data_IF_322518383454
#
_entry.id   IF_322518383454
#
_cell.length_a   1.000
_cell.length_b   1.000
_cell.length_c   1.000
_cell.angle_alpha   90.00
_cell.angle_beta   90.00
_cell.angle_gamma   90.00
#
_symmetry.space_group_name_H-M   'P 1'
#
loop_
_entity.id
_entity.type
_entity.pdbx_description
1 polymer ?
#
# COMPACT_ATOMS: atom_id res chain seq x y z
N UNK A 1 -6.23 -24.67 40.11
CA UNK A 1 -6.45 -23.30 40.10
C UNK A 1 -5.70 -23.30 38.48
N UNK A 2 -6.70 -23.45 37.12
CA UNK A 2 -5.95 -23.12 36.06
C UNK A 2 -6.25 -21.27 35.58
N UNK A 3 -5.54 -20.34 35.01
CA UNK A 3 -6.13 -19.54 34.70
C UNK A 3 -5.54 -19.85 33.24
N UNK A 4 -6.91 -19.45 32.36
CA UNK A 4 -7.35 -19.76 31.28
C UNK A 4 -7.28 -17.55 31.18
N UNK A 5 -5.89 -17.81 30.68
CA UNK A 5 -5.49 -16.81 29.87
C UNK A 5 -6.62 -16.40 28.42
N UNK A 6 -6.82 -14.80 28.24
CA UNK A 6 -8.08 -14.67 27.73
C UNK A 6 -7.51 -15.29 25.65
N UNK A 7 -8.44 -15.82 25.08
CA UNK A 7 -8.12 -16.31 24.40
C UNK A 7 -7.58 -15.49 23.15
N UNK A 8 -6.43 -15.45 22.46
CA UNK A 8 -5.32 -14.69 21.68
C UNK A 8 -6.03 -14.57 20.55
N UNK A 9 -6.94 -13.20 20.30
CA UNK A 9 -7.17 -12.79 18.58
C UNK A 9 -6.38 -13.32 17.90
N UNK A 10 -6.94 -13.18 16.73
CA UNK A 10 -6.15 -14.09 15.53
C UNK A 10 -4.60 -13.23 15.22
N UNK A 11 -3.42 -14.22 15.28
CA UNK A 11 -2.06 -13.67 15.51
C UNK A 11 -1.53 -13.30 13.95
N UNK A 12 -1.06 -11.91 14.24
CA UNK A 12 -0.89 -11.34 12.88
C UNK A 12 -0.05 -12.46 11.63
N UNK A 13 1.30 -12.96 12.46
CA UNK A 13 1.82 -13.89 11.75
C UNK A 13 1.47 -14.85 11.00
N UNK A 14 0.28 -15.71 11.92
CA UNK A 14 -0.97 -16.48 11.24
C UNK A 14 -1.50 -15.85 9.89
N UNK A 15 -2.70 -15.10 10.07
CA UNK A 15 -2.93 -13.99 9.09
C UNK A 15 -2.22 -13.73 8.24
N UNK A 16 -1.17 -13.16 7.89
CA UNK A 16 -0.10 -13.42 6.86
C UNK A 16 -0.02 -14.51 5.62
N UNK A 17 0.33 -15.51 6.65
CA UNK A 17 0.56 -16.85 6.14
C UNK A 17 -0.31 -17.03 5.09
N UNK A 18 -1.52 -16.95 5.82
CA UNK A 18 -2.74 -17.46 4.94
C UNK A 18 -3.24 -16.85 3.73
N UNK A 19 -3.18 -15.22 4.20
CA UNK A 19 -3.09 -14.50 3.20
C UNK A 19 -2.32 -14.41 1.54
N UNK A 20 -1.14 -14.50 2.13
CA UNK A 20 0.32 -14.36 1.16
C UNK A 20 -0.20 -16.18 0.45
N UNK A 21 -0.95 -17.22 1.40
CA UNK A 21 -1.12 -18.31 0.81
C UNK A 21 -2.13 -18.05 -0.49
N UNK A 22 -2.64 -17.55 0.03
CA UNK A 22 -4.12 -17.47 -0.90
C UNK A 22 -3.39 -16.40 -2.52
N UNK A 23 -3.02 -15.51 -2.14
CA UNK A 23 -2.43 -15.03 -3.15
C UNK A 23 -1.24 -15.66 -4.08
N UNK A 24 -0.43 -16.63 -3.50
CA UNK A 24 0.19 -17.42 -4.33
C UNK A 24 -0.82 -18.35 -5.13
N UNK A 25 -2.11 -18.59 -5.24
CA UNK A 25 -3.14 -19.70 -6.11
C UNK A 25 -3.75 -18.59 -7.10
N UNK A 26 -3.47 -17.49 -7.29
CA UNK A 26 -3.69 -16.86 -8.05
C UNK A 26 -3.32 -16.80 -9.48
N UNK A 27 -3.71 -16.23 -10.69
CA UNK A 27 -2.55 -16.70 -11.71
C UNK A 27 -2.43 -15.12 -12.36
N UNK A 28 -1.30 -15.19 -13.50
CA UNK A 28 -1.07 -14.23 -13.58
C UNK A 28 -2.41 -13.19 -14.11
N UNK A 29 -3.05 -13.62 -14.88
CA UNK A 29 -4.11 -13.34 -15.57
C UNK A 29 -5.39 -12.56 -14.90
N UNK A 30 -5.36 -13.31 -13.69
CA UNK A 30 -6.44 -12.60 -12.48
C UNK A 30 -5.69 -11.42 -11.69
N UNK A 31 -4.53 -11.80 -11.67
CA UNK A 31 -3.38 -10.30 -11.06
C UNK A 31 -4.00 -9.30 -12.23
N UNK A 32 -3.50 -9.67 -13.22
CA UNK A 32 -4.09 -8.26 -14.46
C UNK A 32 -5.22 -7.72 -14.15
N UNK A 33 -6.18 -8.83 -14.36
CA UNK A 33 -7.57 -8.40 -14.36
C UNK A 33 -7.66 -7.27 -13.23
N UNK A 34 -7.31 -8.10 -12.04
CA UNK A 34 -7.81 -7.03 -10.78
C UNK A 34 -7.40 -6.06 -10.74
N UNK A 35 -6.17 -5.71 -11.58
CA UNK A 35 -5.35 -4.57 -11.79
C UNK A 35 -6.03 -3.35 -12.46
N UNK A 36 -7.02 -3.81 -13.49
CA UNK A 36 -7.23 -3.01 -13.97
C UNK A 36 -8.92 -2.74 -13.68
N UNK A 37 -9.35 -3.25 -12.97
CA UNK A 37 -10.60 -2.84 -12.43
C UNK A 37 -10.08 -1.85 -10.82
N UNK A 38 -9.17 -2.34 -10.35
CA UNK A 38 -8.80 -1.69 -9.39
C UNK A 38 -8.50 -0.17 -9.48
N UNK A 39 -7.88 0.05 -10.48
CA UNK A 39 -6.92 1.13 -11.32
C UNK A 39 -8.67 2.03 -11.59
N UNK A 40 -9.95 1.52 -12.15
CA UNK A 40 -11.24 1.86 -12.49
C UNK A 40 -11.38 2.99 -11.42
N UNK A 41 -11.77 1.66 -10.37
CA UNK A 41 -12.35 2.16 -9.00
C UNK A 41 -11.51 2.85 -8.01
N UNK A 42 -10.15 3.26 -8.39
CA UNK A 42 -9.22 3.93 -7.23
C UNK A 42 -9.52 5.63 -8.06
N UNK A 43 -9.76 5.59 -9.54
CA UNK A 43 -10.08 6.60 -9.98
C UNK A 43 -11.44 7.16 -9.72
N UNK A 44 -12.68 6.86 -8.77
CA UNK A 44 -13.91 7.34 -8.85
C UNK A 44 -13.53 7.81 -7.01
N UNK A 45 -11.99 7.46 -6.60
CA UNK A 45 -11.78 8.74 -5.18
C UNK A 45 -11.56 10.37 -5.74
N UNK A 46 -12.37 11.30 -5.64
CA UNK A 46 -11.86 12.69 -5.79
C UNK A 46 -10.81 13.06 -5.78
N UNK A 47 -9.74 12.80 -4.36
CA UNK A 47 -8.50 13.16 -3.93
C UNK A 47 -7.31 12.50 -5.05
N UNK A 48 -7.91 11.54 -5.75
CA UNK A 48 -6.83 10.90 -6.47
C UNK A 48 -7.12 11.15 -8.04
N UNK A 49 -8.07 11.56 -8.08
CA UNK A 49 -8.88 12.67 -9.80
C UNK A 49 -8.51 13.25 -9.51
N UNK A 50 -8.32 14.10 -8.44
CA UNK A 50 -8.21 15.78 -8.85
C UNK A 50 -6.37 16.06 -8.19
N UNK A 51 -5.77 15.13 -7.36
CA UNK A 51 -4.18 14.94 -6.93
C UNK A 51 -3.96 15.93 -7.42
N UNK A 52 -2.65 16.49 -7.05
CA UNK A 52 -1.17 16.68 -7.73
C UNK A 52 -0.33 16.14 -7.76
N UNK A 53 -0.17 15.05 -6.49
CA UNK A 53 0.90 14.51 -5.83
C UNK A 53 0.79 13.37 -5.37
N UNK A 54 0.54 11.89 -6.37
CA UNK A 54 0.24 11.02 -5.05
C UNK A 54 1.57 9.87 -5.02
N UNK A 55 1.91 9.29 -3.59
CA UNK A 55 2.83 8.48 -3.55
C UNK A 55 2.19 7.11 -3.63
N UNK A 56 2.58 5.99 -4.64
CA UNK A 56 2.16 4.89 -5.07
C UNK A 56 3.61 3.89 -4.76
N UNK A 57 3.22 2.90 -5.06
CA UNK A 57 4.54 1.55 -5.38
C UNK A 57 3.95 0.55 -6.59
N UNK A 58 5.38 0.27 -7.06
CA UNK A 58 5.14 -0.87 -8.07
C UNK A 58 4.74 -2.33 -7.44
N UNK A 59 3.81 -2.48 -7.46
CA UNK A 59 3.13 -3.73 -7.01
C UNK A 59 4.38 -5.37 -7.55
N UNK A 60 4.21 -6.05 -6.50
CA UNK A 60 5.55 -7.23 -6.64
C UNK A 60 4.87 -8.55 -6.16
N UNK A 61 5.23 -9.28 -6.75
CA UNK A 61 4.19 -10.93 -6.59
C UNK A 61 3.19 -10.97 -6.70
N UNK A 62 2.01 -11.63 -5.70
CA UNK A 62 0.61 -11.81 -5.95
C UNK A 62 0.41 -10.44 -5.27
N UNK A 63 0.38 -9.25 -5.43
CA UNK A 63 -0.44 -8.28 -4.75
C UNK A 63 -0.89 -8.10 -5.89
N UNK A 64 -2.08 -6.90 -6.02
CA UNK A 64 -3.16 -6.59 -6.79
C UNK A 64 -2.24 -5.49 -8.14
N UNK A 65 -1.85 -5.94 -9.12
CA UNK A 65 -1.09 -5.31 -10.13
C UNK A 65 -1.69 -3.99 -9.90
N UNK A 66 -0.35 -2.82 -9.41
CA UNK A 66 -0.66 -1.40 -9.48
C UNK A 66 0.02 -0.33 -11.28
N UNK A 67 0.47 -0.73 -11.81
CA UNK A 67 0.53 -0.46 -12.87
C UNK A 67 -0.52 0.40 -13.66
N UNK A 68 -1.82 -0.41 -13.87
CA UNK A 68 -2.50 0.32 -14.44
C UNK A 68 -3.04 1.95 -14.07
N UNK A 69 -2.84 1.81 -12.53
CA UNK A 69 -3.09 3.06 -12.28
C UNK A 69 -2.58 3.93 -11.84
N UNK A 70 -0.89 3.90 -12.16
CA UNK A 70 0.44 4.94 -12.07
C UNK A 70 0.23 5.50 -13.59
N UNK A 71 -0.13 4.58 -14.46
CA UNK A 71 -0.25 5.00 -15.87
C UNK A 71 -1.47 5.74 -16.47
N UNK A 72 -2.80 5.55 -15.03
CA UNK A 72 -3.43 6.06 -15.47
C UNK A 72 -3.50 7.65 -14.47
N UNK A 73 -2.83 8.03 -13.95
CA UNK A 73 -2.49 8.69 -12.83
C UNK A 73 -1.45 9.71 -13.90
N UNK A 74 -0.67 9.05 -14.28
CA UNK A 74 0.47 10.17 -14.84
C UNK A 74 -0.29 10.22 -16.28
N UNK A 75 -1.55 9.86 -17.03
CA UNK A 75 -1.75 10.26 -18.35
C UNK A 75 -3.01 11.39 -18.14
N UNK A 76 -2.97 11.69 -16.69
CA UNK A 76 -3.79 13.08 -16.30
C UNK A 76 -3.26 14.07 -15.72
N UNK A 77 -1.64 13.89 -15.90
CA UNK A 77 -0.70 14.90 -15.52
C UNK A 77 -0.39 15.04 -13.92
N UNK A 78 -0.97 13.84 -13.27
CA UNK A 78 -1.22 13.58 -11.76
C UNK A 78 0.71 13.41 -11.40
N UNK A 79 1.57 13.61 -10.67
CA UNK A 79 3.04 13.82 -10.09
C UNK A 79 2.59 12.43 -9.40
N UNK A 80 3.39 11.14 -9.89
CA UNK A 80 3.70 9.71 -9.08
C UNK A 80 5.04 9.85 -8.44
N UNK A 81 4.88 9.20 -7.05
CA UNK A 81 6.35 9.50 -6.59
C UNK A 81 5.76 7.67 -6.37
N UNK A 82 7.45 7.06 -6.32
CA UNK A 82 7.59 5.81 -6.38
C UNK A 82 8.58 5.24 -5.16
N UNK A 83 8.66 4.24 -4.16
CA UNK A 83 9.48 4.31 -3.09
C UNK A 83 10.64 3.87 -3.60
N UNK A 84 11.56 3.80 -3.07
CA UNK A 84 13.07 3.14 -2.97
C UNK A 84 13.80 2.61 -1.63
N UNK A 85 13.72 1.47 -1.10
CA UNK A 85 14.04 1.11 -0.45
C UNK A 85 15.65 1.18 0.44
N UNK A 86 15.42 1.80 2.01
CA UNK A 86 16.87 2.17 1.91
C UNK A 86 17.03 1.31 2.78
N UNK A 87 19.00 1.16 3.33
CA UNK A 87 19.04 0.33 4.09
C UNK A 87 18.58 0.15 5.58
N UNK A 88 18.12 0.90 5.95
CA UNK A 88 17.50 1.00 7.31
C UNK A 88 15.97 0.76 7.33
N UNK A 89 15.51 -0.34 5.94
CA UNK A 89 14.39 -0.20 5.95
C UNK A 89 13.41 1.15 5.89
N UNK A 90 13.95 2.42 5.83
CA UNK A 90 12.69 3.66 4.99
C UNK A 90 13.21 4.10 4.07
N UNK A 91 12.34 4.39 3.51
CA UNK A 91 11.94 4.63 1.83
C UNK A 91 12.29 5.98 1.26
N UNK A 92 13.44 6.07 0.52
CA UNK A 92 13.41 7.67 -0.23
C UNK A 92 12.57 7.09 -1.50
N UNK A 93 12.18 8.52 -2.25
CA UNK A 93 11.08 8.39 -3.18
C UNK A 93 11.70 8.98 -3.98
N UNK A 94 11.00 8.51 -5.58
CA UNK A 94 12.06 9.38 -7.13
C UNK A 94 10.18 9.42 -7.90
N UNK A 95 10.27 9.87 -9.02
CA UNK A 95 9.52 10.21 -9.65
C UNK A 95 9.00 9.25 -10.90
N UNK A 96 8.08 8.86 -11.43
CA UNK A 96 7.77 8.15 -12.32
C UNK A 96 6.90 8.32 -13.20
N UNK A 97 7.93 8.17 -14.32
CA UNK A 97 7.54 9.15 -15.66
C UNK A 97 6.85 8.18 -16.56
N UNK A 98 6.97 6.59 -16.61
CA UNK A 98 6.39 5.92 -17.62
C UNK A 98 7.48 4.61 -16.95
N UNK A 99 6.97 3.31 -17.34
CA UNK A 99 7.51 2.19 -17.75
C UNK A 99 9.11 2.07 -17.61
N UNK A 100 9.61 3.06 -18.64
CA UNK A 100 11.40 2.69 -18.46
C UNK A 100 11.82 3.94 -17.38
N UNK A 101 11.02 4.44 -16.27
CA UNK A 101 11.78 4.69 -15.35
C UNK A 101 11.50 4.18 -13.91
N UNK A 102 11.01 2.98 -14.10
CA UNK A 102 11.57 1.38 -13.08
C UNK A 102 12.79 0.37 -13.48
N UNK A 103 13.10 -0.08 -12.26
CA UNK A 103 14.11 -0.77 -12.40
C UNK A 103 13.66 -1.76 -11.32
N UNK A 104 14.09 -3.52 -11.64
CA UNK A 104 14.27 -4.27 -11.03
C UNK A 104 15.01 -3.76 -9.75
N UNK A 105 15.09 -4.65 -8.26
CA UNK A 105 16.27 -4.12 -7.59
C UNK A 105 16.51 -5.35 -6.73
N UNK A 106 17.44 -5.72 -6.50
CA UNK A 106 17.43 -6.88 -4.98
C UNK A 106 18.24 -6.37 -3.89
N UNK A 107 17.61 -6.55 -3.01
CA UNK A 107 18.32 -5.93 -1.83
C UNK A 107 18.45 -7.17 -1.09
N UNK A 108 19.73 -7.37 -0.03
CA UNK A 108 20.05 -8.77 0.05
C UNK A 108 19.20 -9.47 1.09
N UNK A 109 18.97 -10.61 0.99
CA UNK A 109 17.79 -11.37 1.46
C UNK A 109 16.19 -10.83 1.21
N UNK A 110 15.99 -10.38 0.65
CA UNK A 110 14.57 -9.77 0.26
C UNK A 110 14.25 -9.72 -0.98
N UNK A 111 12.86 -10.01 -1.24
CA UNK A 111 12.12 -10.24 -2.49
C UNK A 111 12.47 -8.79 -3.30
N UNK A 112 12.91 -9.26 -4.82
CA UNK A 112 13.19 -8.31 -5.57
C UNK A 112 12.13 -7.20 -5.63
N UNK A 113 12.57 -5.77 -5.56
CA UNK A 113 11.26 -4.74 -5.86
C UNK A 113 11.30 -4.09 -7.28
N UNK A 114 10.50 -3.44 -7.40
CA UNK A 114 10.52 -2.58 -8.78
C UNK A 114 11.03 -0.51 -8.43
N UNK A 115 11.87 0.05 -8.66
CA UNK A 115 12.15 1.10 -7.86
C UNK A 115 12.52 2.14 -8.95
N UNK A 116 12.21 3.65 -8.87
CA UNK A 116 12.36 4.37 -9.64
C UNK A 116 14.21 4.85 -9.83
N UNK A 117 14.01 4.59 -11.26
CA UNK A 117 15.74 4.27 -11.80
C UNK A 117 16.43 6.52 -11.58
N UNK A 118 14.99 7.18 -11.19
CA UNK A 118 15.36 8.69 -11.54
C UNK A 118 16.23 9.06 -10.43
N UNK A 119 16.41 10.49 -10.32
CA UNK A 119 17.15 10.91 -8.68
C UNK A 119 16.08 10.93 -7.60
N UNK A 120 16.93 10.54 -6.97
CA UNK A 120 16.31 10.42 -5.37
C UNK A 120 15.58 11.54 -5.25
N UNK A 121 14.69 12.25 -3.96
CA UNK A 121 13.94 13.32 -3.66
C UNK A 121 13.82 13.47 -2.10
N UNK A 122 14.48 12.35 -1.45
CA UNK A 122 14.73 12.06 -0.15
C UNK A 122 13.31 11.50 0.57
N UNK A 123 13.40 11.14 1.40
CA UNK A 123 12.49 10.51 2.48
C UNK A 123 11.51 11.50 2.56
N UNK A 124 11.44 12.60 2.89
CA UNK A 124 10.57 14.16 3.26
C UNK A 124 9.89 13.76 2.29
N UNK A 125 10.14 13.99 0.55
CA UNK A 125 9.09 13.95 -0.19
C UNK A 125 7.40 13.48 -0.19
N UNK A 126 7.48 12.65 0.23
CA UNK A 126 5.85 11.89 0.72
C UNK A 126 5.62 12.90 1.91
N UNK A 127 5.84 13.86 2.19
CA UNK A 127 4.98 14.78 2.85
C UNK A 127 4.21 15.94 2.17
N UNK A 128 4.82 16.09 0.93
CA UNK A 128 3.98 17.16 -0.29
C UNK A 128 3.29 16.16 -0.90
N UNK A 129 2.60 14.91 -0.79
CA UNK A 129 1.65 13.86 -1.53
C UNK A 129 0.07 14.33 -0.96
N UNK A 130 -0.69 14.56 -1.71
CA UNK A 130 -2.29 14.66 -1.35
C UNK A 130 -2.74 13.32 -1.26
N UNK A 131 -2.56 12.15 -1.58
CA UNK A 131 -2.86 10.91 -1.61
C UNK A 131 -1.68 10.20 -0.83
N UNK A 132 -1.55 8.82 -0.61
CA UNK A 132 -0.67 8.11 -0.08
C UNK A 132 -1.45 6.39 -0.50
N UNK A 133 -0.70 5.87 -1.35
CA UNK A 133 -1.53 4.59 -1.95
C UNK A 133 -0.44 3.46 -1.43
N UNK A 134 -0.94 2.66 -0.23
CA UNK A 134 -0.26 1.38 0.96
C UNK A 134 -0.52 0.29 0.24
N UNK A 135 0.65 -0.25 -0.16
CA UNK A 135 0.83 -1.65 0.24
C UNK A 135 -0.22 -2.50 1.35
N UNK A 136 -0.41 -3.77 1.51
CA UNK A 136 -1.46 -4.53 2.53
C UNK A 136 -1.54 -5.69 2.19
N UNK A 137 -1.70 -6.31 2.59
CA UNK A 137 -2.40 -7.87 3.13
C UNK A 137 -3.77 -7.82 3.11
N UNK A 138 -4.04 -6.66 4.53
CA UNK A 138 -5.54 -7.01 4.65
C UNK A 138 -5.80 -5.50 5.14
N UNK A 139 -7.55 -5.32 5.41
CA UNK A 139 -7.98 -3.92 5.97
C UNK A 139 -9.28 -4.84 6.80
N UNK A 140 -9.39 -4.00 8.10
CA UNK A 140 -10.75 -4.57 8.63
C UNK A 140 -11.67 -3.50 8.68
N UNK A 141 -13.06 -3.49 9.67
CA UNK A 141 -13.92 -2.43 9.47
C UNK A 141 -13.50 -0.92 9.80
N UNK A 142 -12.47 -1.01 10.76
CA UNK A 142 -11.81 0.12 11.49
C UNK A 142 -10.86 1.02 10.51
N UNK A 143 -10.46 0.39 9.25
CA UNK A 143 -9.30 0.88 8.30
C UNK A 143 -7.93 0.47 9.03
N UNK A 144 -8.12 -0.37 9.98
CA UNK A 144 -6.76 -1.19 10.37
C UNK A 144 -6.05 -1.82 9.31
N UNK A 145 -5.13 -1.52 8.93
CA UNK A 145 -4.02 -2.48 7.78
C UNK A 145 -3.03 -3.11 8.33
N UNK A 146 -2.42 -4.43 8.05
CA UNK A 146 -2.09 -5.13 8.00
C UNK A 146 -0.87 -5.36 7.29
N UNK A 147 0.26 -4.77 7.03
CA UNK A 147 1.62 -4.66 6.32
C UNK A 147 2.48 -7.00 6.46
N UNK A 148 3.11 -6.38 5.37
CA UNK A 148 4.06 -7.52 5.16
C UNK A 148 5.19 -7.84 6.54
N UNK A 149 4.90 -6.32 7.18
CA UNK A 149 6.36 -6.74 8.65
C UNK A 149 7.26 -6.09 8.75
N UNK A 150 7.83 -5.37 7.18
CA UNK A 150 9.31 -4.49 7.49
C UNK A 150 9.01 -3.57 7.48
N UNK A 151 8.33 -2.90 8.08
CA UNK A 151 8.29 -1.61 8.82
C UNK A 151 8.17 -0.21 8.19
N UNK A 152 8.91 -0.14 6.99
CA UNK A 152 8.64 0.63 6.20
C UNK A 152 7.87 1.63 5.98
N UNK A 153 6.53 1.45 5.78
CA UNK A 153 5.28 2.01 5.66
C UNK A 153 5.07 2.82 7.06
N UNK A 154 4.90 1.81 7.78
CA UNK A 154 5.42 2.44 9.92
C UNK A 154 5.83 3.64 9.70
N UNK A 155 7.28 3.52 9.22
CA UNK A 155 8.35 4.85 9.14
C UNK A 155 7.46 6.34 8.26
N UNK A 156 6.81 5.67 7.03
CA UNK A 156 6.14 6.62 6.55
C UNK A 156 5.41 7.30 6.99
N UNK A 157 4.41 6.79 7.86
CA UNK A 157 2.88 7.18 8.48
C UNK A 157 3.93 8.26 9.83
N UNK A 158 4.75 7.52 10.56
CA UNK A 158 5.28 8.37 11.36
C UNK A 158 5.92 9.38 11.21
N UNK A 159 6.52 9.72 9.80
CA UNK A 159 6.85 11.14 9.31
C UNK A 159 5.65 11.79 9.23
N UNK A 160 4.46 11.42 8.15
CA UNK A 160 3.55 12.35 7.42
C UNK A 160 3.12 13.38 8.80
N UNK A 161 3.23 12.12 9.84
CA UNK A 161 2.36 12.55 11.58
C UNK A 161 3.10 13.87 12.17
N UNK A 162 4.70 13.59 12.06
CA UNK A 162 5.78 14.26 12.84
C UNK A 162 5.84 15.58 11.59
N UNK A 163 5.61 15.89 10.33
CA UNK A 163 5.30 16.47 9.52
C UNK A 163 4.08 17.44 9.50
N UNK A 164 3.01 17.03 10.18
CA UNK A 164 1.33 17.38 10.24
C UNK A 164 0.86 17.28 8.85
N UNK A 165 1.75 16.90 8.02
CA UNK A 165 0.97 16.40 6.71
C UNK A 165 -0.11 15.41 6.51
N UNK A 166 -1.04 15.93 5.92
CA UNK A 166 -2.06 15.11 5.68
C UNK A 166 -3.31 14.49 4.81
N UNK A 167 -2.33 13.42 3.63
CA UNK A 167 -2.70 12.67 2.70
C UNK A 167 -3.83 12.21 2.86
N UNK A 168 -4.70 11.50 2.10
CA UNK A 168 -5.60 10.60 2.10
C UNK A 168 -4.86 9.25 1.90
N UNK A 169 -5.15 8.39 3.19
CA UNK A 169 -4.36 7.21 3.02
C UNK A 169 -5.20 5.99 2.37
N UNK A 170 -4.71 5.21 1.06
CA UNK A 170 -5.63 4.49 1.15
C UNK A 170 -4.47 3.10 0.56
N UNK A 171 -5.59 2.13 0.96
CA UNK A 171 -4.62 0.36 0.47
C UNK A 171 -5.45 0.13 -0.50
N UNK A 172 -4.57 -0.66 -1.03
CA UNK A 172 -5.11 -1.26 -2.20
C UNK A 172 -5.13 -3.13 -1.83
N UNK A 173 -6.07 -3.56 -2.01
CA UNK A 173 -6.40 -5.20 -1.59
C UNK A 173 -7.65 -5.70 -2.79
N UNK A 174 -7.16 -7.11 -2.60
CA UNK A 174 -8.09 -8.02 -3.49
C UNK A 174 -9.45 -8.04 -2.42
N UNK A 175 -10.83 -8.16 -2.97
CA UNK A 175 -11.74 -8.19 -2.40
C UNK A 175 -11.99 -9.18 -1.24
N UNK A 176 -11.33 -10.27 -1.01
CA UNK A 176 -11.05 -11.07 -0.33
C UNK A 176 -10.32 -11.02 0.89
N UNK A 177 -9.56 -9.61 0.99
CA UNK A 177 -8.51 -8.83 2.22
C UNK A 177 -9.24 -7.98 2.88
N UNK A 178 -10.64 -7.65 2.79
CA UNK A 178 -11.16 -7.12 3.47
C UNK A 178 -11.90 -7.84 4.71
N UNK A 179 -11.62 -7.73 5.75
CA UNK A 179 -11.77 -8.77 6.97
C UNK A 179 -11.84 -8.40 7.96
N UNK A 180 -12.90 -9.42 8.77
CA UNK A 180 -13.79 -9.20 9.99
C UNK A 180 -12.62 -8.25 11.35
N UNK A 181 -11.53 -8.58 11.18
CA UNK A 181 -10.54 -8.00 12.34
C UNK A 181 -8.95 -8.04 11.78
N UNK A 182 -8.31 -7.44 12.37
CA UNK A 182 -7.18 -6.81 11.97
C UNK A 182 -6.23 -6.64 13.06
N UNK A 183 -5.35 -7.65 13.96
CA UNK A 183 -4.93 -7.37 15.11
C UNK A 183 -3.89 -6.41 14.88
N UNK A 184 -4.38 -5.73 16.11
CA UNK A 184 -4.06 -4.15 16.02
C UNK A 184 -2.90 -3.51 17.33
N UNK A 185 -1.52 -2.87 17.02
CA UNK A 185 -1.06 -2.41 18.26
C UNK A 185 -1.18 -1.00 18.29
N UNK A 186 -0.68 -0.83 19.47
CA UNK A 186 -0.93 0.83 19.95
C UNK A 186 -0.36 1.74 18.80
N UNK A 187 0.56 1.30 18.06
CA UNK A 187 1.53 2.42 17.17
C UNK A 187 0.72 2.24 15.64
N UNK A 188 0.23 1.75 15.44
CA UNK A 188 -0.74 1.32 14.15
C UNK A 188 -1.93 2.26 13.86
N UNK A 189 -2.00 2.76 12.81
CA UNK A 189 -2.31 3.86 12.02
C UNK A 189 -3.89 3.45 11.37
N UNK A 190 -4.67 3.80 11.27
CA UNK A 190 -6.04 3.12 9.86
C UNK A 190 -5.68 4.34 9.11
N UNK A 191 -5.97 3.63 7.78
CA UNK A 191 -6.34 3.89 6.94
C UNK A 191 -7.58 4.86 6.72
N UNK A 192 -7.40 5.49 5.70
CA UNK A 192 -8.94 6.36 5.06
C UNK A 192 -10.07 5.76 4.43
N UNK A 193 -9.33 4.74 3.39
CA UNK A 193 -10.14 3.99 2.71
C UNK A 193 -9.12 2.61 2.02
N UNK A 194 -10.17 1.76 1.83
CA UNK A 194 -9.58 0.36 0.81
C UNK A 194 -10.42 1.03 -0.80
N UNK A 195 -9.27 0.60 -1.74
CA UNK A 195 -10.12 -0.07 -2.94
C UNK A 195 -9.44 -1.42 -3.47
N UNK A 196 -10.90 -1.68 -3.49
CA UNK A 196 -10.78 -3.38 -4.20
C UNK A 196 -11.25 -3.28 -5.73
N UNK A 197 -11.12 -4.84 -6.45
CA UNK A 197 -11.46 -4.70 -7.42
C UNK A 197 -13.52 -4.45 -7.96
N UNK A 198 -13.82 -4.82 -6.56
CA UNK A 198 -15.48 -4.48 -6.56
C UNK A 198 -15.95 -2.96 -6.11
N UNK A 199 -14.85 -1.74 -6.10
CA UNK A 199 -15.44 -0.68 -5.44
C UNK A 199 -14.44 0.11 -4.11
N UNK A 200 -14.65 0.70 -3.67
CA UNK A 200 -14.21 2.00 -2.64
C UNK A 200 -14.59 1.85 -1.34
N UNK A 201 -14.12 1.46 -0.39
CA UNK A 201 -14.77 1.81 1.10
C UNK A 201 -13.86 2.83 1.83
N UNK A 202 -14.54 4.27 2.30
CA UNK A 202 -14.38 4.91 3.27
C UNK A 202 -14.26 4.21 4.95
N UNK A 203 -13.51 4.40 5.55
CA UNK A 203 -13.56 4.39 6.73
C UNK A 203 -14.17 5.78 7.76
N UNK A 204 -15.03 5.91 8.35
CA UNK A 204 -15.46 7.37 9.24
C UNK A 204 -14.57 6.71 10.70
N UNK A 205 -13.88 8.23 10.28
CA UNK A 205 -12.94 8.68 11.83
C UNK A 205 -11.69 8.22 11.83
N UNK A 206 -10.65 8.10 10.68
CA UNK A 206 -9.62 7.90 10.17
C UNK A 206 -8.65 9.04 9.97
#
# INVERSE_FOLDING_TARGET
MEHDGPAGGPDKRALRRELLGARNGLTAAGVREAGRELAERALELPELAAGRTVAAYVSVGGEPATLPLLEALRARGVRVLLPALLPDNDLDWGEYTGPDSIEQTRHSGKMALFEPSGPRLGPDAVTGADVVLLPGLAVDAHGMRLGRGGGSYDRVLARLERAGARPLLVVLLYDTEVVALVPAEAHDRPVHAVVTPSGVRRFPGA
#
